data_IF_828139907745
#
_entry.id   IF_828139907745
#
_cell.length_a   1.000
_cell.length_b   1.000
_cell.length_c   1.000
_cell.angle_alpha   90.00
_cell.angle_beta   90.00
_cell.angle_gamma   90.00
#
_symmetry.space_group_name_H-M   'P 1'
#
loop_
_entity.id
_entity.type
_entity.pdbx_description
1 polymer ?
#
# COMPACT_ATOMS: atom_id res chain seq x y z
N UNK A 1 17.00 49.67 -6.12
CA UNK A 1 17.04 49.82 -4.41
C UNK A 1 15.64 48.83 -4.20
N UNK A 2 15.53 47.52 -4.10
CA UNK A 2 14.66 46.99 -3.19
C UNK A 2 14.94 45.50 -2.67
N UNK A 3 14.89 45.20 -1.06
CA UNK A 3 15.64 44.69 -0.37
C UNK A 3 15.59 43.44 -0.45
N UNK A 4 16.30 42.49 -0.12
CA UNK A 4 16.35 41.14 0.31
C UNK A 4 15.05 40.21 0.85
N UNK A 5 14.31 39.30 -0.06
CA UNK A 5 13.74 38.83 0.73
C UNK A 5 14.68 37.05 1.20
N UNK A 6 15.01 37.12 2.09
CA UNK A 6 15.70 36.61 3.12
C UNK A 6 15.28 34.93 2.46
N UNK A 7 16.09 34.03 2.17
CA UNK A 7 15.57 32.52 2.29
C UNK A 7 15.82 31.93 3.29
N UNK A 8 15.20 32.68 4.66
CA UNK A 8 14.87 32.27 5.62
C UNK A 8 14.98 30.35 5.79
N UNK A 9 16.14 29.99 5.49
CA UNK A 9 16.52 28.35 5.81
C UNK A 9 16.93 28.24 7.08
N UNK A 10 15.92 28.79 8.28
CA UNK A 10 15.45 28.36 9.95
C UNK A 10 15.23 26.77 9.66
N UNK A 11 15.92 26.07 10.19
CA UNK A 11 15.20 24.83 10.32
C UNK A 11 14.04 24.30 11.28
N UNK A 12 12.94 24.42 10.48
CA UNK A 12 11.38 24.34 10.71
C UNK A 12 11.11 23.02 11.76
N UNK A 13 11.57 23.50 12.96
CA UNK A 13 10.72 22.91 14.25
C UNK A 13 9.21 22.61 13.89
N UNK A 14 9.05 21.61 13.18
CA UNK A 14 7.74 21.16 13.13
C UNK A 14 7.06 20.51 14.23
N UNK A 15 5.43 20.44 14.90
CA UNK A 15 5.23 19.84 16.18
C UNK A 15 4.98 18.59 15.79
N UNK A 16 5.38 17.82 16.59
CA UNK A 16 5.50 16.23 16.35
C UNK A 16 4.06 15.69 15.46
N UNK A 17 2.86 16.47 16.02
CA UNK A 17 1.92 15.95 15.20
C UNK A 17 1.69 16.06 13.63
N UNK A 18 2.48 16.78 13.37
CA UNK A 18 2.63 17.23 11.56
C UNK A 18 3.88 16.46 11.36
N UNK A 19 4.79 16.36 12.01
CA UNK A 19 6.01 14.98 11.03
C UNK A 19 5.16 13.75 11.14
N UNK A 20 4.11 13.46 12.35
CA UNK A 20 3.32 12.40 12.22
C UNK A 20 2.46 11.93 11.38
N UNK A 21 2.04 13.36 11.04
CA UNK A 21 1.19 13.64 9.66
C UNK A 21 1.69 13.23 8.18
N UNK A 22 2.67 13.56 8.23
CA UNK A 22 3.24 13.44 7.28
C UNK A 22 4.16 12.52 6.56
N UNK A 23 4.36 11.80 7.80
CA UNK A 23 5.17 10.55 7.69
C UNK A 23 3.68 9.28 7.06
N UNK A 24 2.50 9.08 7.88
CA UNK A 24 1.87 9.12 7.76
C UNK A 24 1.18 9.19 6.11
N UNK A 25 1.09 9.74 6.04
CA UNK A 25 0.53 10.31 4.74
C UNK A 25 1.74 9.82 3.89
N UNK A 26 2.97 9.71 3.80
CA UNK A 26 3.96 9.35 2.58
C UNK A 26 3.99 7.68 3.11
N UNK A 27 3.62 7.00 4.07
CA UNK A 27 3.43 5.77 4.14
C UNK A 27 2.30 5.37 3.57
N UNK A 28 1.35 5.73 3.41
CA UNK A 28 -0.29 5.65 2.54
C UNK A 28 0.69 5.48 1.05
N UNK A 29 1.28 7.08 0.33
CA UNK A 29 1.51 7.07 -1.16
C UNK A 29 2.47 5.74 -1.64
N UNK A 30 3.32 5.20 -0.38
CA UNK A 30 4.35 4.16 -0.74
C UNK A 30 3.58 3.23 -0.76
N UNK A 31 2.76 2.82 -0.30
CA UNK A 31 1.95 1.37 0.19
C UNK A 31 1.38 1.76 -1.01
N UNK A 32 0.53 2.61 -1.51
CA UNK A 32 -0.76 2.71 -2.79
C UNK A 32 0.30 2.17 -4.08
N UNK A 33 1.12 2.96 -4.28
CA UNK A 33 2.42 2.30 -5.51
C UNK A 33 2.57 0.73 -5.22
N UNK A 34 3.11 0.28 -4.23
CA UNK A 34 3.24 -1.42 -4.45
C UNK A 34 1.47 -2.05 -4.76
N UNK A 35 0.65 -1.56 -4.15
CA UNK A 35 -0.44 -1.95 -4.22
C UNK A 35 -1.27 -2.08 -5.47
N UNK A 36 -0.77 -1.06 -6.13
CA UNK A 36 -0.65 -0.48 -7.77
C UNK A 36 -0.23 -1.81 -8.57
N UNK A 37 1.25 -1.78 -7.95
CA UNK A 37 2.10 -2.89 -9.09
C UNK A 37 1.74 -4.41 -8.71
N UNK A 38 0.73 -4.61 -8.01
CA UNK A 38 -0.18 -5.68 -7.85
C UNK A 38 0.08 -6.53 -6.83
N UNK A 39 0.64 -6.15 -5.91
CA UNK A 39 0.47 -6.77 -4.41
C UNK A 39 -0.12 -6.72 -3.98
N UNK A 40 -0.42 -8.09 -3.55
CA UNK A 40 -1.76 -8.52 -2.72
C UNK A 40 -1.81 -8.36 -1.39
N UNK A 41 -0.98 -8.44 -0.40
CA UNK A 41 -0.65 -7.55 1.26
C UNK A 41 -1.05 -6.40 0.81
N UNK A 42 -0.52 -5.23 -0.22
CA UNK A 42 -0.36 -3.89 -0.29
C UNK A 42 -1.61 -3.34 -0.23
N UNK A 43 -2.50 -4.14 -1.19
CA UNK A 43 -3.72 -4.00 -1.38
C UNK A 43 -4.78 -4.03 -0.57
N UNK A 44 -4.56 -4.84 0.14
CA UNK A 44 -5.32 -4.89 1.52
C UNK A 44 -4.68 -4.15 2.49
N UNK A 45 -3.79 -3.80 2.43
CA UNK A 45 -3.42 -2.46 3.71
C UNK A 45 -3.87 -1.41 3.65
N UNK A 46 -3.89 -1.11 1.73
CA UNK A 46 -4.69 0.71 1.71
C UNK A 46 -5.54 0.25 2.01
N UNK A 47 -6.52 -1.53 1.92
CA UNK A 47 -7.79 -0.68 1.74
C UNK A 47 -8.06 -1.06 3.63
N UNK A 48 -7.40 -1.60 4.92
CA UNK A 48 -7.20 -1.04 6.16
C UNK A 48 -6.84 0.53 6.31
N UNK A 49 -6.03 1.32 5.23
CA UNK A 49 -5.41 2.45 5.25
C UNK A 49 -6.89 3.29 5.49
N UNK A 50 -7.48 3.39 4.54
CA UNK A 50 -8.73 3.69 3.69
C UNK A 50 -9.77 3.69 5.12
N UNK A 51 -9.80 2.27 5.64
CA UNK A 51 -11.21 2.31 6.77
C UNK A 51 -10.52 3.09 7.56
N UNK A 52 -9.85 3.04 8.26
CA UNK A 52 -9.32 3.69 9.57
C UNK A 52 -8.56 5.00 9.45
N UNK A 53 -8.78 5.55 8.59
CA UNK A 53 -8.45 6.98 7.97
C UNK A 53 -6.72 7.23 8.23
N UNK A 54 -5.52 6.40 7.94
CA UNK A 54 -4.12 6.68 7.91
C UNK A 54 -3.80 7.02 6.77
N UNK A 55 -3.44 8.71 6.71
CA UNK A 55 -2.71 9.10 5.74
C UNK A 55 -3.45 9.60 4.94
N UNK A 56 -4.74 9.46 4.90
CA UNK A 56 -5.96 9.95 4.25
C UNK A 56 -7.04 9.83 4.92
N UNK A 57 -8.15 10.57 4.21
CA UNK A 57 -9.35 10.74 4.60
C UNK A 57 -10.18 9.51 4.84
N UNK A 58 -10.84 8.80 6.00
CA UNK A 58 -11.31 7.83 6.09
C UNK A 58 -12.49 7.54 5.25
N UNK A 59 -12.65 6.20 4.35
CA UNK A 59 -13.33 6.19 2.95
C UNK A 59 -13.57 4.32 3.14
N UNK A 60 -14.77 4.01 3.63
CA UNK A 60 -15.00 2.39 4.42
C UNK A 60 -15.07 2.19 2.88
N UNK A 61 -15.87 2.69 1.46
CA UNK A 61 -15.97 2.32 0.46
C UNK A 61 -14.73 2.10 -0.53
N UNK A 62 -14.12 3.13 -0.31
CA UNK A 62 -12.80 2.73 -1.13
C UNK A 62 -11.90 1.40 -0.37
N UNK A 63 -12.18 1.83 1.03
CA UNK A 63 -10.96 0.50 1.78
C UNK A 63 -11.71 -0.86 1.61
N UNK A 64 -13.19 -0.80 1.13
CA UNK A 64 -13.48 -2.38 1.27
C UNK A 64 -13.27 -2.73 -0.57
N UNK A 65 -13.13 -1.61 -1.41
CA UNK A 65 -12.76 -1.83 -2.67
C UNK A 65 -11.43 -2.38 -3.01
N UNK A 66 -10.62 -1.82 -2.57
CA UNK A 66 -9.21 -1.99 -2.35
C UNK A 66 -9.09 -3.44 -1.77
N UNK A 67 -9.70 -4.06 -1.14
CA UNK A 67 -8.99 -5.28 -0.14
C UNK A 67 -10.07 -6.50 -1.20
N UNK A 68 -11.74 -6.31 -1.95
CA UNK A 68 -12.24 -7.34 -2.91
C UNK A 68 -10.70 -7.06 -3.52
N UNK A 69 -10.05 -6.04 -4.37
CA UNK A 69 -9.29 -6.24 -5.87
C UNK A 69 -8.56 -7.17 -4.73
N UNK A 70 -7.46 -7.21 -3.72
CA UNK A 70 -6.73 -8.29 -3.56
C UNK A 70 -7.45 -9.47 -3.18
N UNK A 71 -8.34 -9.72 -2.53
CA UNK A 71 -8.69 -10.76 -2.82
C UNK A 71 -8.99 -11.69 -4.04
N UNK A 72 -9.73 -10.69 -5.18
CA UNK A 72 -9.98 -11.73 -5.98
C UNK A 72 -8.61 -11.84 -7.34
N UNK A 73 -7.19 -11.78 -6.74
CA UNK A 73 -6.36 -11.90 -7.17
C UNK A 73 -5.55 -12.93 -6.90
N UNK A 74 -5.80 -12.95 -5.31
CA UNK A 74 -5.02 -14.64 -4.86
C UNK A 74 -5.97 -16.03 -5.23
N UNK A 75 -7.68 -15.15 -5.35
CA UNK A 75 -8.06 -16.35 -5.73
C UNK A 75 -8.09 -16.96 -7.42
N UNK A 76 -7.29 -16.17 -8.14
CA UNK A 76 -6.74 -16.72 -8.93
C UNK A 76 -5.85 -17.19 -9.35
N UNK A 77 -5.36 -18.37 -8.76
CA UNK A 77 -4.29 -19.52 -9.22
C UNK A 77 -4.70 -19.94 -10.92
N UNK A 78 -4.31 -19.56 -11.62
CA UNK A 78 -4.39 -20.72 -12.86
C UNK A 78 -3.04 -21.06 -13.62
N UNK A 79 -2.41 -21.75 -11.90
CA UNK A 79 -0.59 -22.31 -12.60
C UNK A 79 -0.53 -23.48 -11.16
N UNK A 80 -1.25 -23.60 -10.39
CA UNK A 80 -0.45 -24.84 -10.04
C UNK A 80 -0.85 -26.18 -11.12
N UNK A 81 0.75 -26.19 -11.55
CA UNK A 81 0.74 -27.43 -12.56
C UNK A 81 1.96 -28.40 -11.49
N UNK A 82 1.33 -28.83 -10.41
CA UNK A 82 2.15 -30.11 -9.90
C UNK A 82 2.12 -30.68 -10.79
N UNK A 83 2.95 -30.35 -11.66
CA UNK A 83 4.07 -31.28 -12.76
C UNK A 83 4.92 -31.94 -11.94
N UNK A 84 5.45 -32.13 -10.88
CA UNK A 84 6.39 -32.79 -10.12
C UNK A 84 6.10 -33.30 -8.84
N UNK A 85 5.70 -34.95 -9.26
CA UNK A 85 5.67 -35.98 -8.19
C UNK A 85 4.06 -36.45 -8.21
N UNK A 86 3.75 -37.55 -9.19
CA UNK A 86 4.38 -38.75 -9.20
C UNK A 86 3.53 -39.39 -10.28
N UNK A 87 4.56 -39.86 -11.45
CA UNK A 87 4.57 -40.91 -12.46
C UNK A 87 5.64 -41.74 -12.30
N UNK A 88 5.22 -42.86 -11.46
CA UNK A 88 5.18 -43.89 -11.69
C UNK A 88 4.97 -45.33 -10.70
N UNK A 89 3.36 -45.25 -10.44
CA UNK A 89 3.12 -46.59 -10.17
C UNK A 89 3.17 -47.81 -11.20
N UNK A 90 3.82 -48.67 -10.63
CA UNK A 90 3.55 -50.12 -12.10
C UNK A 90 4.29 -50.02 -12.70
N UNK A 91 4.66 -51.36 -13.61
CA UNK A 91 3.97 -52.73 -13.29
C UNK A 91 5.36 -53.78 -13.87
N UNK A 92 5.73 -54.69 -12.95
CA UNK A 92 6.01 -56.01 -13.52
C UNK A 92 7.37 -56.55 -13.70
#
# INVERSE_FOLDING_TARGET
MDLATAGESGGRRLPLSEVVSDCVRRWFEDTLRDANAGDIEKQVLVGQMYCAGYGVPKDVVKGRAWIDKGQKVGDKDPGYNAIDSDSQAAAH
#
